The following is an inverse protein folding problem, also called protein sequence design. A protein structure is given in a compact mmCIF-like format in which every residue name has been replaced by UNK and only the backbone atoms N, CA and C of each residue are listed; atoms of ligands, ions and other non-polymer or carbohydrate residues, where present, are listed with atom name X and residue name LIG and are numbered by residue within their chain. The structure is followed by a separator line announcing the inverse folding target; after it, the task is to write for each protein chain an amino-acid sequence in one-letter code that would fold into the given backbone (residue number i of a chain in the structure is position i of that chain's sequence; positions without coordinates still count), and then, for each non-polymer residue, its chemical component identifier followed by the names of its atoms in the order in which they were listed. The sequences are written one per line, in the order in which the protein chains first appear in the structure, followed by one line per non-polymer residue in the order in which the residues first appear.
data_IF_929004930244
#
_entry.id   IF_929004930244
#
_cell.length_a   1.000
_cell.length_b   1.000
_cell.length_c   1.000
_cell.angle_alpha   90.00
_cell.angle_beta   90.00
_cell.angle_gamma   90.00
#
_symmetry.space_group_name_H-M   'P 1'
#
loop_
_entity.id
_entity.type
_entity.pdbx_description
1 polymer ?
#
# COMPACT_ATOMS: atom_id res chain seq x y z
N UNK A 1 -47.61 10.98 28.42
CA UNK A 1 -46.80 12.36 28.71
C UNK A 1 -45.44 11.27 28.64
N UNK A 2 -44.54 11.99 28.06
CA UNK A 2 -43.03 12.24 27.70
C UNK A 2 -42.24 10.58 28.11
N UNK A 3 -41.80 9.17 27.22
CA UNK A 3 -40.33 8.70 27.44
C UNK A 3 -39.11 9.74 27.11
N UNK A 4 -38.12 9.95 27.95
CA UNK A 4 -36.69 10.82 28.28
C UNK A 4 -36.04 9.72 27.24
N UNK A 5 -35.44 10.73 26.32
CA UNK A 5 -34.31 9.93 25.46
C UNK A 5 -32.91 9.79 26.30
N UNK A 6 -32.71 8.82 26.94
CA UNK A 6 -31.20 8.57 27.06
C UNK A 6 -30.46 8.12 25.46
N UNK A 7 -29.52 9.57 25.16
CA UNK A 7 -29.01 9.35 24.04
C UNK A 7 -27.50 10.56 24.43
N UNK A 8 -26.48 9.90 24.53
CA UNK A 8 -25.01 10.67 24.71
C UNK A 8 -24.12 9.66 24.54
N UNK A 9 -23.63 8.56 25.23
CA UNK A 9 -22.16 7.86 25.54
C UNK A 9 -21.82 7.19 24.41
N UNK A 10 -22.38 6.37 23.55
CA UNK A 10 -22.23 5.77 22.49
C UNK A 10 -21.34 6.07 21.49
N UNK A 11 -21.69 7.96 20.85
CA UNK A 11 -21.69 8.92 20.17
C UNK A 11 -20.71 9.50 20.24
N UNK A 12 -19.69 9.71 21.17
CA UNK A 12 -18.77 10.27 21.44
C UNK A 12 -17.20 9.45 21.32
N UNK A 13 -17.60 8.30 21.79
CA UNK A 13 -16.19 7.21 21.49
C UNK A 13 -16.02 7.09 20.18
N UNK A 14 -16.96 6.71 19.54
CA UNK A 14 -16.86 6.59 17.78
C UNK A 14 -16.07 8.05 17.16
N UNK A 15 -16.89 9.24 17.65
CA UNK A 15 -16.19 10.29 17.51
C UNK A 15 -14.77 10.63 17.26
N UNK A 16 -14.29 10.27 19.01
CA UNK A 16 -12.58 10.39 18.70
C UNK A 16 -12.12 9.16 18.56
N UNK A 17 -12.72 8.17 18.26
CA UNK A 17 -11.85 7.06 16.77
C UNK A 17 -11.22 7.62 15.64
N UNK A 18 -12.62 7.92 15.33
CA UNK A 18 -12.30 8.86 13.82
C UNK A 18 -11.58 9.71 13.67
N UNK A 19 -11.06 10.59 14.86
CA UNK A 19 -10.12 11.88 14.99
C UNK A 19 -8.91 11.04 15.32
N UNK A 20 -8.17 10.04 15.61
CA UNK A 20 -7.24 9.61 15.77
C UNK A 20 -6.49 8.85 14.21
N UNK A 21 -7.86 8.06 13.72
CA UNK A 21 -7.65 7.23 12.31
C UNK A 21 -7.36 8.51 11.50
N UNK A 22 -7.97 9.67 11.42
CA UNK A 22 -7.55 10.97 10.59
C UNK A 22 -6.35 11.37 11.10
N UNK A 23 -5.94 11.79 12.23
CA UNK A 23 -4.42 12.24 12.71
C UNK A 23 -3.20 11.10 11.81
N UNK A 24 -4.09 9.63 11.87
CA UNK A 24 -2.74 8.70 11.48
C UNK A 24 -2.44 8.79 9.74
N UNK A 25 -3.69 9.08 9.33
CA UNK A 25 -4.07 9.29 7.91
C UNK A 25 -3.36 10.63 7.56
N UNK A 26 -2.76 11.43 8.37
CA UNK A 26 -2.32 12.96 7.96
C UNK A 26 -0.62 13.09 7.94
N UNK A 27 -0.64 11.62 8.87
CA UNK A 27 1.07 11.39 9.21
C UNK A 27 1.03 10.82 8.10
N UNK A 28 0.79 9.54 7.49
CA UNK A 28 1.14 8.58 6.31
C UNK A 28 1.19 9.62 5.04
N UNK A 29 0.31 10.34 5.02
CA UNK A 29 0.00 11.55 3.73
C UNK A 29 1.30 12.37 3.87
N UNK A 30 1.85 13.20 5.12
CA UNK A 30 3.37 13.70 5.10
C UNK A 30 4.23 12.71 5.19
N UNK A 31 4.60 11.94 5.29
CA UNK A 31 5.55 10.90 4.96
C UNK A 31 5.75 10.11 3.42
N UNK A 32 4.45 10.54 2.82
CA UNK A 32 4.35 10.29 1.35
C UNK A 32 5.12 11.29 0.66
N UNK A 33 4.91 12.33 1.12
CA UNK A 33 5.10 13.60 0.33
C UNK A 33 6.48 14.00 0.62
N UNK A 34 7.55 13.25 1.28
CA UNK A 34 8.51 13.40 1.39
C UNK A 34 9.28 12.51 0.07
N UNK A 35 8.85 11.92 -1.13
CA UNK A 35 9.14 10.46 -1.58
C UNK A 35 9.59 11.24 -3.00
N UNK A 36 10.49 10.89 -3.80
CA UNK A 36 11.10 11.60 -5.00
C UNK A 36 9.63 11.31 -5.93
N UNK A 37 9.54 12.57 -6.93
CA UNK A 37 8.34 13.12 -7.55
C UNK A 37 8.04 12.12 -9.05
N UNK A 38 9.16 11.14 -9.22
CA UNK A 38 8.74 10.20 -9.96
C UNK A 38 7.20 9.30 -9.62
N UNK A 39 6.97 8.96 -8.20
CA UNK A 39 5.94 8.67 -7.85
C UNK A 39 4.55 9.42 -7.38
N UNK A 40 4.77 10.75 -7.56
CA UNK A 40 3.52 11.91 -7.09
C UNK A 40 2.77 11.94 -7.64
N UNK A 41 2.31 11.34 -9.22
CA UNK A 41 1.26 11.94 -10.31
C UNK A 41 0.01 10.97 -9.64
N UNK A 42 0.12 10.42 -9.23
CA UNK A 42 -1.33 9.18 -8.25
C UNK A 42 -1.52 9.04 -7.05
N UNK A 43 -0.29 8.95 -6.19
CA UNK A 43 -0.51 8.36 -4.71
C UNK A 43 -0.95 9.49 -4.25
N UNK A 44 -0.17 10.58 -4.63
CA UNK A 44 -0.05 12.01 -3.62
C UNK A 44 -1.46 12.45 -3.70
N UNK A 45 -2.26 12.62 -5.01
CA UNK A 45 -3.68 12.94 -4.79
C UNK A 45 -4.55 12.08 -4.27
N UNK A 46 -3.77 11.19 -4.21
CA UNK A 46 -5.59 10.35 -4.01
C UNK A 46 -5.18 10.17 -2.20
N UNK A 47 -3.83 10.53 -1.57
CA UNK A 47 -3.25 10.45 -0.29
C UNK A 47 -4.27 11.70 0.41
N UNK A 48 -3.81 13.05 -0.47
CA UNK A 48 -4.63 14.40 -0.60
C UNK A 48 -6.00 14.63 -0.07
N UNK A 49 -6.64 13.52 -0.62
CA UNK A 49 -8.35 13.29 -0.48
C UNK A 49 -8.34 12.40 0.74
N UNK A 50 -7.98 11.43 1.29
CA UNK A 50 -8.73 11.14 2.22
C UNK A 50 -8.23 11.57 3.45
N UNK A 51 -7.09 12.93 3.29
CA UNK A 51 -7.40 14.11 5.10
C UNK A 51 -8.89 14.37 4.72
N UNK A 52 -9.13 15.27 3.63
CA UNK A 52 -10.49 16.13 3.33
C UNK A 52 -11.96 15.08 3.32
N UNK A 53 -11.45 13.75 3.25
CA UNK A 53 -12.82 12.87 2.74
C UNK A 53 -12.81 12.60 1.83
N UNK A 54 -13.45 11.46 1.13
CA UNK A 54 -13.70 11.22 -0.05
C UNK A 54 -15.35 10.95 -0.56
N UNK A 55 -16.00 12.25 -1.37
CA UNK A 55 -16.95 12.12 -1.48
C UNK A 55 -17.69 11.08 -2.71
N UNK A 56 -18.73 10.81 -2.82
CA UNK A 56 -19.45 9.85 -3.23
C UNK A 56 -19.10 10.33 -5.02
N UNK A 57 -19.23 11.42 -5.42
CA UNK A 57 -18.81 11.83 -6.65
C UNK A 57 -17.17 11.68 -7.10
N UNK A 58 -16.48 11.94 -6.15
CA UNK A 58 -15.29 11.72 -6.34
C UNK A 58 -14.50 10.41 -6.33
N UNK A 59 -15.05 9.55 -5.30
CA UNK A 59 -15.14 7.98 -5.58
C UNK A 59 -15.27 7.77 -7.14
N UNK A 60 -16.44 7.94 -7.21
CA UNK A 60 -17.06 7.14 -8.48
C UNK A 60 -16.39 7.88 -9.62
N UNK A 61 -15.30 8.63 -9.92
CA UNK A 61 -14.60 9.36 -10.51
C UNK A 61 -13.36 8.23 -10.71
N UNK A 62 -12.31 8.21 -9.44
CA UNK A 62 -11.38 7.88 -9.12
C UNK A 62 -11.89 6.04 -9.94
N UNK A 63 -12.77 5.43 -9.40
CA UNK A 63 -13.52 4.07 -9.74
C UNK A 63 -13.26 4.13 -11.14
N UNK A 64 -13.82 5.16 -12.13
CA UNK A 64 -13.93 4.99 -13.51
C UNK A 64 -12.03 5.34 -13.56
N UNK A 65 -11.41 5.66 -13.40
CA UNK A 65 -10.21 6.27 -13.98
C UNK A 65 -9.41 5.19 -13.55
N UNK A 66 -9.52 4.44 -12.08
CA UNK A 66 -8.98 3.28 -11.95
C UNK A 66 -8.90 2.06 -13.10
N UNK A 67 -10.72 1.96 -13.13
CA UNK A 67 -11.11 0.61 -13.50
C UNK A 67 -10.51 0.86 -15.39
N UNK A 68 -10.75 2.15 -15.85
CA UNK A 68 -10.11 2.63 -17.36
C UNK A 68 -8.52 1.80 -17.79
N UNK A 69 -7.59 2.38 -16.68
CA UNK A 69 -6.30 2.32 -15.94
C UNK A 69 -6.31 0.94 -16.13
N UNK A 70 -6.67 -0.12 -15.30
CA UNK A 70 -6.46 -1.66 -15.00
C UNK A 70 -7.35 -2.79 -16.26
N UNK A 71 -7.91 -1.44 -17.38
CA UNK A 71 -8.62 -2.22 -18.36
C UNK A 71 -7.74 -2.10 -19.78
N UNK A 72 -6.73 -0.80 -19.82
CA UNK A 72 -6.38 -0.57 -20.64
C UNK A 72 -4.78 -1.53 -20.64
N UNK A 73 -4.62 -2.22 -19.89
CA UNK A 73 -3.43 -3.14 -19.27
C UNK A 73 -3.97 -4.22 -20.24
N UNK A 74 -5.04 -4.97 -19.63
CA UNK A 74 -5.53 -6.04 -20.00
C UNK A 74 -5.77 -5.93 -21.98
N UNK A 75 -6.33 -4.98 -22.12
CA UNK A 75 -6.13 -4.73 -23.49
C UNK A 75 -5.21 -5.08 -24.31
N UNK A 76 -3.82 -4.21 -24.05
CA UNK A 76 -2.69 -4.24 -24.73
C UNK A 76 -1.92 -5.16 -24.59
N UNK A 77 -1.94 -5.96 -23.76
CA UNK A 77 -1.02 -7.62 -23.42
C UNK A 77 -1.86 -8.32 -24.24
N UNK A 78 -2.75 -8.38 -24.95
CA UNK A 78 -3.01 -9.39 -25.90
C UNK A 78 -3.40 -8.88 -26.97
N UNK A 79 -2.20 -8.00 -27.26
CA UNK A 79 -2.42 -7.10 -28.90
C UNK A 79 -1.48 -7.42 -29.54
N UNK A 80 -0.76 -7.57 -29.64
CA UNK A 80 1.03 -6.97 -29.92
C UNK A 80 2.33 -8.25 -29.34
N UNK A 81 2.30 -9.03 -28.02
CA UNK A 81 3.41 -10.29 -28.40
C UNK A 81 3.25 -11.98 -28.71
N UNK A 82 3.70 -12.12 -29.05
CA UNK A 82 3.98 -13.61 -29.07
C UNK A 82 3.40 -14.52 -28.04
N UNK A 83 3.21 -15.55 -27.66
CA UNK A 83 3.62 -16.09 -26.49
C UNK A 83 4.66 -16.26 -26.01
N UNK A 84 5.49 -16.36 -27.21
CA UNK A 84 7.13 -16.72 -27.39
C UNK A 84 8.32 -15.49 -27.10
N UNK A 85 7.60 -14.09 -27.13
CA UNK A 85 8.39 -13.03 -26.84
C UNK A 85 8.40 -13.08 -25.21
N UNK A 86 6.65 -12.87 -24.73
CA UNK A 86 6.21 -13.39 -23.79
C UNK A 86 7.81 -14.39 -22.23
N UNK A 87 7.47 -15.56 -23.07
CA UNK A 87 7.89 -16.35 -22.08
C UNK A 87 9.69 -15.92 -21.90
N UNK A 88 10.17 -15.15 -22.84
CA UNK A 88 11.92 -14.52 -22.85
C UNK A 88 11.97 -14.00 -22.28
N UNK A 89 10.95 -12.49 -22.07
CA UNK A 89 10.94 -11.53 -21.04
C UNK A 89 10.95 -11.78 -19.82
N UNK A 90 10.35 -12.62 -19.27
CA UNK A 90 9.91 -13.41 -18.52
C UNK A 90 11.02 -14.12 -17.40
N UNK A 91 11.72 -15.07 -18.55
CA UNK A 91 13.04 -15.44 -17.90
C UNK A 91 13.96 -15.31 -17.07
N UNK A 92 14.68 -15.73 -16.45
CA UNK A 92 16.18 -15.29 -16.26
C UNK A 92 16.89 -15.37 -17.27
N UNK A 93 17.56 -13.88 -17.40
CA UNK A 93 18.57 -13.88 -18.72
C UNK A 93 20.05 -14.57 -18.09
N UNK A 94 20.07 -15.90 -17.28
CA UNK A 94 21.34 -16.06 -17.09
C UNK A 94 20.79 -17.55 -17.31
N UNK A 95 20.32 -18.11 -16.59
CA UNK A 95 19.97 -19.54 -15.89
C UNK A 95 18.75 -19.74 -17.06
N UNK A 96 17.86 -18.81 -17.42
CA UNK A 96 16.87 -19.28 -18.71
C UNK A 96 15.67 -19.71 -17.98
N UNK A 97 15.17 -19.84 -16.93
CA UNK A 97 14.28 -20.32 -16.18
C UNK A 97 13.45 -19.07 -15.84
N UNK A 98 11.78 -19.68 -15.73
CA UNK A 98 10.86 -18.66 -15.20
C UNK A 98 10.76 -18.56 -13.97
N UNK A 99 11.88 -17.87 -13.13
CA UNK A 99 11.98 -17.89 -11.52
C UNK A 99 11.28 -16.38 -11.63
N UNK A 100 10.87 -15.79 -10.29
CA UNK A 100 10.80 -14.59 -10.03
C UNK A 100 11.87 -13.83 -10.01
N UNK A 101 11.99 -12.66 -10.79
CA UNK A 101 13.70 -11.50 -10.58
C UNK A 101 13.35 -10.97 -9.86
N UNK A 102 14.76 -10.62 -9.83
CA UNK A 102 15.23 -9.52 -8.66
C UNK A 102 15.89 -8.20 -9.96
N UNK A 103 15.58 -6.82 -9.35
CA UNK A 103 16.23 -5.84 -10.04
C UNK A 103 17.43 -5.06 -9.42
N UNK A 104 18.53 -5.14 -9.66
CA UNK A 104 19.65 -4.08 -9.32
C UNK A 104 19.55 -2.71 -9.32
N UNK A 105 19.24 -1.99 -8.12
CA UNK A 105 18.91 -0.84 -7.64
C UNK A 105 20.15 0.21 -8.64
N UNK A 106 21.49 -0.19 -8.94
CA UNK A 106 22.65 1.18 -9.42
C UNK A 106 22.72 0.77 -11.08
N UNK A 107 22.04 -0.41 -11.94
CA UNK A 107 21.67 -0.32 -12.75
C UNK A 107 20.37 -0.85 -13.55
N UNK A 108 19.30 -1.56 -13.18
CA UNK A 108 17.82 -2.05 -13.55
C UNK A 108 17.86 -3.16 -13.88
N UNK A 109 19.29 -4.16 -14.19
CA UNK A 109 19.43 -5.01 -14.93
C UNK A 109 18.79 -6.21 -13.42
N UNK A 110 18.06 -7.20 -14.37
CA UNK A 110 17.09 -8.36 -13.48
C UNK A 110 17.49 -9.78 -13.29
N UNK A 111 17.44 -10.18 -12.67
CA UNK A 111 18.05 -11.73 -12.78
C UNK A 111 17.40 -12.56 -11.48
N UNK A 112 17.15 -13.88 -11.69
CA UNK A 112 16.55 -14.42 -10.52
C UNK A 112 17.35 -14.23 -8.91
N UNK A 113 16.74 -14.61 -8.32
CA UNK A 113 17.59 -14.16 -6.48
C UNK A 113 18.77 -15.55 -6.74
N UNK A 114 18.67 -16.75 -7.04
CA UNK A 114 19.48 -17.80 -7.07
C UNK A 114 21.03 -17.43 -8.08
N UNK A 115 20.52 -16.87 -9.09
CA UNK A 115 21.50 -16.22 -9.91
C UNK A 115 22.67 -14.95 -9.60
N UNK A 116 21.71 -14.26 -8.69
CA UNK A 116 22.28 -13.27 -7.87
C UNK A 116 23.14 -13.81 -6.51
N UNK A 117 22.67 -14.55 -5.63
CA UNK A 117 23.84 -15.62 -4.99
C UNK A 117 24.45 -16.29 -5.36
N UNK A 118 24.62 -16.59 -6.38
CA UNK A 118 26.00 -17.40 -6.74
C UNK A 118 26.52 -16.11 -7.63
N UNK A 119 26.41 -15.63 -8.26
CA UNK A 119 27.16 -14.87 -8.73
C UNK A 119 28.24 -14.08 -7.85
N UNK A 120 27.27 -13.10 -6.84
CA UNK A 120 27.90 -11.94 -6.20
C UNK A 120 28.84 -13.32 -5.50
N UNK A 121 28.99 -14.47 -5.07
CA UNK A 121 29.60 -14.94 -3.92
C UNK A 121 31.11 -14.67 -4.78
N UNK A 122 31.07 -14.50 -6.25
CA UNK A 122 32.28 -15.03 -6.97
C UNK A 122 32.33 -13.50 -7.57
N UNK A 123 32.03 -12.16 -7.71
CA UNK A 123 31.86 -11.12 -8.16
C UNK A 123 30.86 -10.29 -7.57
N UNK A 124 31.32 -8.52 -7.03
CA UNK A 124 30.78 -7.65 -6.38
C UNK A 124 30.28 -6.91 -7.82
N UNK A 125 30.11 -7.77 -8.66
CA UNK A 125 29.85 -6.64 -10.26
C UNK A 125 28.79 -6.84 -10.65
N UNK A 126 27.55 -6.36 -11.44
CA UNK A 126 26.57 -6.77 -12.25
C UNK A 126 27.10 -7.17 -13.05
N UNK A 127 26.64 -9.14 -13.37
CA UNK A 127 26.45 -10.01 -14.67
C UNK A 127 26.33 -9.17 -16.07
N UNK A 128 25.61 -8.31 -16.37
CA UNK A 128 25.25 -7.65 -17.69
C UNK A 128 26.32 -6.62 -18.02
N UNK A 129 26.09 -5.68 -17.03
CA UNK A 129 27.28 -4.18 -17.06
C UNK A 129 28.00 -4.09 -16.05
N UNK A 130 28.44 -5.03 -15.45
CA UNK A 130 29.68 -4.76 -14.48
C UNK A 130 30.03 -3.78 -13.77
N UNK A 131 28.66 -3.01 -13.40
CA UNK A 131 28.26 -2.09 -12.52
C UNK A 131 28.70 -2.66 -11.09
N UNK A 132 29.41 -1.84 -10.32
CA UNK A 132 29.59 -2.33 -8.75
C UNK A 132 28.37 -2.58 -7.78
N UNK A 133 28.58 -3.84 -7.26
CA UNK A 133 27.61 -4.22 -6.19
C UNK A 133 28.38 -4.32 -4.72
N UNK A 134 29.00 -3.44 -4.32
CA UNK A 134 29.66 -3.71 -2.81
C UNK A 134 28.67 -2.68 -2.18
N UNK A 135 28.47 -2.23 -2.58
CA UNK A 135 27.26 -1.18 -1.51
C UNK A 135 25.66 -1.91 -1.69
N UNK A 136 25.32 -2.86 -2.26
CA UNK A 136 24.48 -3.32 -2.27
C UNK A 136 24.04 -4.25 -1.28
N UNK A 137 23.06 -4.73 -0.62
CA UNK A 137 22.56 -5.33 0.80
C UNK A 137 21.31 -5.90 -0.06
N UNK A 138 21.18 -7.46 0.66
CA UNK A 138 19.54 -7.88 0.42
C UNK A 138 18.30 -7.38 0.27
N UNK A 139 17.99 -6.09 1.32
CA UNK A 139 17.06 -5.05 1.33
C UNK A 139 17.20 -3.70 0.18
N UNK A 140 18.01 -3.90 -0.48
CA UNK A 140 18.37 -2.84 -1.71
C UNK A 140 17.58 -3.51 -2.95
N UNK A 141 17.42 -4.87 -3.01
CA UNK A 141 17.35 -5.88 -4.08
C UNK A 141 15.59 -5.55 -4.10
N UNK A 142 15.17 -5.27 -5.35
CA UNK A 142 13.73 -5.17 -5.82
C UNK A 142 13.36 -6.26 -6.24
N UNK A 143 11.84 -7.10 -5.78
CA UNK A 143 11.18 -8.01 -6.57
C UNK A 143 10.72 -7.47 -7.72
N UNK A 144 10.75 -7.75 -8.91
CA UNK A 144 10.11 -7.53 -10.23
C UNK A 144 8.99 -8.15 -9.85
N UNK A 145 8.30 -7.75 -9.72
CA UNK A 145 6.73 -7.70 -9.79
C UNK A 145 6.14 -7.64 -11.54
N UNK A 146 5.57 -9.07 -11.65
CA UNK A 146 5.04 -9.14 -13.32
C UNK A 146 3.92 -8.95 -13.28
N UNK A 147 3.02 -8.63 -14.53
CA UNK A 147 1.57 -8.34 -14.56
C UNK A 147 0.42 -9.57 -14.01
N UNK A 148 1.12 -11.10 -13.53
CA UNK A 148 0.11 -11.95 -13.27
C UNK A 148 0.16 -11.37 -10.99
N UNK A 149 1.46 -10.97 -10.73
CA UNK A 149 1.45 -10.36 -9.13
C UNK A 149 0.41 -8.99 -8.96
N UNK A 150 -0.47 -8.52 -10.06
CA UNK A 150 -1.41 -7.97 -10.13
C UNK A 150 -2.38 -8.47 -9.81
N UNK A 151 -2.88 -8.23 -8.37
CA UNK A 151 -3.93 -8.43 -7.21
C UNK A 151 -5.01 -7.54 -7.90
N UNK A 152 -6.17 -8.33 -7.96
CA UNK A 152 -7.24 -7.69 -8.83
C UNK A 152 -7.89 -6.75 -7.74
N UNK A 153 -8.37 -5.50 -8.21
CA UNK A 153 -8.96 -4.63 -7.12
C UNK A 153 -9.84 -4.90 -6.32
N UNK A 154 -10.90 -6.09 -6.44
CA UNK A 154 -11.83 -6.77 -5.16
C UNK A 154 -10.90 -7.70 -4.12
N UNK A 155 -10.00 -7.72 -4.81
CA UNK A 155 -8.91 -8.65 -3.32
C UNK A 155 -8.40 -7.69 -2.85
N UNK A 156 -7.93 -6.65 -3.67
CA UNK A 156 -6.75 -5.39 -2.71
C UNK A 156 -8.22 -4.98 -2.06
N UNK A 157 -9.37 -4.13 -2.00
CA UNK A 157 -10.21 -3.96 -1.62
C UNK A 157 -10.32 -4.97 0.01
N UNK A 158 -10.55 -5.98 -0.31
CA UNK A 158 -10.94 -7.16 0.48
C UNK A 158 -10.09 -6.66 1.85
N UNK A 159 -9.08 -7.22 1.31
CA UNK A 159 -7.84 -6.91 2.38
C UNK A 159 -7.27 -5.72 3.07
N UNK A 160 -7.52 -4.70 2.21
CA UNK A 160 -7.70 -3.33 3.04
C UNK A 160 -8.66 -3.14 3.69
N UNK A 161 -10.23 -3.55 3.53
CA UNK A 161 -10.73 -3.46 4.99
C UNK A 161 -10.66 -4.71 6.12
N UNK A 162 -9.87 -5.51 5.67
CA UNK A 162 -9.55 -6.35 6.82
C UNK A 162 -8.45 -5.81 7.46
N UNK A 163 -7.48 -5.08 6.83
CA UNK A 163 -6.27 -4.74 8.15
C UNK A 163 -7.02 -3.16 8.53
N UNK A 164 -7.94 -2.47 7.79
CA UNK A 164 -9.02 -1.71 8.32
C UNK A 164 -9.62 -1.66 9.88
N UNK A 165 -10.06 -2.72 9.49
CA UNK A 165 -10.99 -3.61 11.13
C UNK A 165 -9.99 -4.15 12.08
N UNK A 166 -8.88 -4.69 12.06
CA UNK A 166 -7.89 -4.92 12.48
C UNK A 166 -6.84 -3.68 13.12
N UNK A 167 -6.83 -2.51 12.41
CA UNK A 167 -6.16 -1.54 12.92
C UNK A 167 -7.26 -1.06 13.83
N UNK A 168 -8.91 -0.80 13.73
CA UNK A 168 -9.83 -0.69 14.73
C UNK A 168 -9.64 -1.09 15.70
N UNK A 169 -9.95 -2.41 15.75
CA UNK A 169 -10.11 -3.24 16.87
C UNK A 169 -8.52 -2.99 18.09
N UNK A 170 -7.28 -2.76 17.53
CA UNK A 170 -6.28 -2.80 18.08
C UNK A 170 -6.00 -0.57 18.49
N UNK A 171 -7.31 -0.12 18.37
CA UNK A 171 -7.31 1.21 18.74
C UNK A 171 -7.13 1.71 20.22
N UNK A 172 -6.56 1.86 21.19
CA UNK A 172 -6.79 1.65 22.75
C UNK A 172 -8.06 2.43 23.07
N UNK A 173 -8.81 1.89 23.59
CA UNK A 173 -9.97 2.11 24.30
C UNK A 173 -9.92 3.17 24.92
N UNK A 174 -10.32 4.52 24.87
CA UNK A 174 -10.17 5.59 26.02
C UNK A 174 -11.41 5.81 26.52
N UNK A 175 -11.18 5.52 27.85
CA UNK A 175 -12.60 5.34 28.73
C UNK A 175 -12.17 6.82 29.10
N UNK A 176 -13.57 7.59 29.23
CA UNK A 176 -13.84 9.41 29.62
C UNK A 176 -13.14 8.94 31.41
N UNK A 177 -12.44 9.96 31.89
CA UNK A 177 -12.19 10.18 33.14
C UNK A 177 -13.54 10.81 33.81
N UNK A 178 -14.57 10.91 32.82
CA UNK A 178 -15.84 12.07 33.46
C UNK A 178 -17.12 11.07 34.62
N UNK A 179 -16.27 9.44 35.04
CA UNK A 179 -17.09 8.85 35.89
C UNK A 179 -16.52 8.72 37.11
N UNK A 180 -15.84 9.99 37.95
CA UNK A 180 -15.87 10.34 39.13
C UNK A 180 -16.15 11.52 39.40
N UNK A 181 -17.62 11.73 39.35
CA UNK A 181 -18.12 12.92 40.34
C UNK A 181 -18.44 12.17 41.30
N UNK A 182 -17.71 12.34 42.85
CA UNK A 182 -18.66 11.90 44.17
C UNK A 182 -19.89 12.73 44.73
N UNK A 183 -20.94 12.08 44.64
CA UNK A 183 -21.95 12.28 45.18
C UNK A 183 -22.11 14.14 46.32
N UNK A 184 -22.51 15.03 45.95
CA UNK A 184 -23.04 15.82 47.15
C UNK A 184 -23.45 15.27 48.47
N UNK A 185 -22.30 14.92 49.10
CA UNK A 185 -23.05 14.78 51.12
C UNK A 185 -23.55 15.59 51.62
N UNK A 186 -24.13 17.32 51.24
CA UNK A 186 -24.43 18.04 51.95
C UNK A 186 -25.65 18.40 52.27
N UNK A 187 -26.95 16.94 52.71
CA UNK A 187 -27.79 17.16 53.49
C UNK A 187 -27.92 17.04 55.17
N UNK A 188 -27.50 18.16 55.76
CA UNK A 188 -27.89 18.03 57.74
C UNK A 188 -28.19 19.74 57.20
#
# INVERSE_FOLDING_TARGET
MYINSGSSSMGRSFKESLKLLEADIHHANTLASDFPREYDAVIYPSLLQLEKGVTDVEDKKQKVVCMERYRKRDDEEHKQSSDIDIEREEECGICMEMNSKIVLPNCNHAMCLKCYHEWRARSQSCPFCRDSLKRVNSGDLWVFTDNRDIVDMETVTRENLRRLFMYIDKLPLIIPDSLFDPYDSHLR
#
